data_IF_432071413308
#
_entry.id   IF_432071413308
#
_cell.length_a   1.000
_cell.length_b   1.000
_cell.length_c   1.000
_cell.angle_alpha   90.00
_cell.angle_beta   90.00
_cell.angle_gamma   90.00
#
_symmetry.space_group_name_H-M   'P 1'
#
loop_
_entity.id
_entity.type
_entity.pdbx_description
1 polymer ?
#
# COMPACT_ATOMS: atom_id res chain seq x y z
N UNK A 1 20.03 18.65 15.90
CA UNK A 1 21.68 18.30 14.88
C UNK A 1 21.47 19.16 13.81
N UNK A 2 22.48 20.10 13.99
CA UNK A 2 22.66 21.35 13.33
C UNK A 2 22.66 20.98 11.84
N UNK A 3 22.25 22.00 11.20
CA UNK A 3 21.67 21.67 9.45
C UNK A 3 23.85 21.80 8.47
N UNK A 4 24.66 22.63 9.94
CA UNK A 4 26.11 22.66 9.27
C UNK A 4 26.39 21.36 9.57
N UNK A 5 26.11 20.21 10.13
CA UNK A 5 26.86 18.64 9.93
C UNK A 5 26.75 18.23 9.22
N UNK A 6 25.39 18.14 8.66
CA UNK A 6 25.06 17.46 7.25
C UNK A 6 25.18 18.18 6.09
N UNK A 7 25.71 19.29 5.98
CA UNK A 7 26.36 19.91 4.76
C UNK A 7 27.79 19.88 4.71
N UNK A 8 28.45 19.49 6.05
CA UNK A 8 29.84 18.75 6.09
C UNK A 8 30.07 17.60 5.80
N UNK A 9 29.17 16.71 6.57
CA UNK A 9 29.04 15.42 5.75
C UNK A 9 28.89 14.52 4.57
N UNK A 10 27.79 15.26 3.71
CA UNK A 10 27.58 15.79 2.18
C UNK A 10 29.40 16.06 0.74
N UNK A 11 30.01 17.10 1.33
CA UNK A 11 31.25 17.48 1.29
C UNK A 11 32.21 16.90 1.15
N UNK A 12 32.19 16.36 2.49
CA UNK A 12 33.13 14.71 2.77
C UNK A 12 33.06 13.54 1.28
N UNK A 13 31.49 13.21 1.19
CA UNK A 13 31.05 12.12 0.83
C UNK A 13 31.24 12.07 -0.41
N UNK A 14 30.92 13.30 -1.26
CA UNK A 14 31.31 13.79 -2.37
C UNK A 14 33.02 14.20 -3.15
N UNK A 15 33.86 14.67 -2.19
CA UNK A 15 35.25 14.80 -2.18
C UNK A 15 35.79 13.48 -2.43
N UNK A 16 35.51 12.72 -1.19
CA UNK A 16 36.17 10.92 -1.35
C UNK A 16 35.54 10.20 -2.59
N UNK A 17 33.97 10.30 -2.88
CA UNK A 17 33.34 9.97 -4.25
C UNK A 17 34.44 10.26 -5.78
N UNK A 18 34.54 11.92 -5.66
CA UNK A 18 35.34 12.26 -6.52
C UNK A 18 36.85 11.40 -6.82
N UNK A 19 37.46 11.61 -5.56
CA UNK A 19 39.22 11.09 -5.38
C UNK A 19 38.82 9.79 -5.70
N UNK A 20 37.73 8.26 -5.40
CA UNK A 20 37.47 7.23 -6.09
C UNK A 20 37.50 7.51 -7.82
N UNK A 21 36.92 8.29 -8.19
CA UNK A 21 36.91 8.35 -9.82
C UNK A 21 37.83 8.89 -10.71
N UNK A 22 38.59 9.50 -9.79
CA UNK A 22 39.48 10.33 -10.47
C UNK A 22 40.74 9.26 -10.17
N UNK A 23 40.64 8.46 -9.26
CA UNK A 23 41.87 7.49 -9.46
C UNK A 23 41.26 5.87 -10.81
N UNK A 24 40.35 6.36 -10.67
CA UNK A 24 39.58 5.14 -11.73
C UNK A 24 40.02 5.52 -13.05
N UNK A 25 39.78 6.93 -13.27
CA UNK A 25 40.12 7.76 -14.70
C UNK A 25 41.41 7.61 -15.11
N UNK A 26 42.48 7.49 -13.98
CA UNK A 26 44.03 7.81 -14.50
C UNK A 26 44.07 6.21 -14.40
N UNK A 27 43.71 5.18 -14.08
CA UNK A 27 44.09 4.14 -14.92
C UNK A 27 43.64 3.62 -15.48
N UNK A 28 41.95 4.09 -16.27
CA UNK A 28 41.48 3.72 -17.74
C UNK A 28 42.22 4.41 -18.45
N UNK A 29 42.95 5.63 -18.57
CA UNK A 29 43.93 6.47 -19.46
C UNK A 29 45.43 5.26 -19.86
N UNK A 30 45.43 4.94 -19.01
CA UNK A 30 46.83 4.17 -19.46
C UNK A 30 46.16 2.45 -19.64
N UNK A 31 44.51 2.38 -19.68
CA UNK A 31 44.76 0.77 -20.23
C UNK A 31 43.89 1.26 -21.96
N UNK A 32 43.82 2.24 -22.25
CA UNK A 32 43.21 2.90 -23.64
C UNK A 32 44.13 3.32 -24.08
N UNK A 33 45.62 3.79 -23.76
CA UNK A 33 46.92 4.03 -24.72
C UNK A 33 47.34 2.52 -24.99
N UNK A 34 46.91 1.14 -24.75
CA UNK A 34 47.17 0.09 -25.05
C UNK A 34 46.34 -0.95 -26.01
N UNK A 35 45.23 -0.30 -26.01
CA UNK A 35 43.73 -0.91 -26.69
C UNK A 35 43.25 -0.28 -28.58
N UNK A 36 44.83 0.05 -29.17
CA UNK A 36 44.73 0.67 -30.58
C UNK A 36 45.84 -0.93 -30.87
N UNK A 37 46.40 -1.42 -29.98
CA UNK A 37 46.24 -3.10 -30.43
C UNK A 37 45.38 -3.97 -30.75
N UNK A 38 44.89 -4.30 -32.00
CA UNK A 38 43.86 -5.42 -32.39
C UNK A 38 44.67 -6.37 -31.53
N UNK A 39 44.07 -6.71 -30.36
CA UNK A 39 44.62 -8.31 -29.46
C UNK A 39 43.48 -8.95 -29.58
N UNK A 40 43.64 -9.66 -30.92
CA UNK A 40 43.27 -11.05 -31.08
C UNK A 40 42.78 -12.43 -29.72
N UNK A 41 42.31 -11.64 -28.94
CA UNK A 41 42.25 -13.00 -27.70
C UNK A 41 41.98 -14.14 -28.15
N UNK A 42 42.95 -14.89 -28.04
CA UNK A 42 43.01 -16.61 -28.22
C UNK A 42 41.47 -17.13 -27.22
N UNK A 43 41.12 -17.72 -28.31
CA UNK A 43 39.88 -18.03 -27.44
C UNK A 43 39.88 -19.33 -26.51
N UNK A 44 39.56 -18.57 -25.25
CA UNK A 44 39.62 -19.49 -24.14
C UNK A 44 38.38 -20.49 -24.09
N UNK A 45 38.30 -22.03 -24.22
CA UNK A 45 37.45 -23.03 -24.06
C UNK A 45 36.89 -22.50 -22.86
N UNK A 46 35.68 -22.22 -22.83
CA UNK A 46 34.75 -22.16 -21.43
C UNK A 46 34.23 -20.82 -20.96
N UNK A 47 33.89 -20.08 -21.86
CA UNK A 47 33.42 -18.73 -21.85
C UNK A 47 32.07 -19.19 -22.75
N UNK A 48 30.49 -18.84 -21.91
CA UNK A 48 29.36 -18.85 -22.92
C UNK A 48 29.57 -18.78 -24.11
N UNK A 49 28.79 -19.63 -25.24
CA UNK A 49 28.72 -18.92 -26.48
C UNK A 49 28.00 -17.26 -26.66
N UNK A 50 27.08 -16.85 -26.08
CA UNK A 50 26.88 -15.47 -26.12
C UNK A 50 28.27 -14.50 -26.14
N UNK A 51 29.25 -14.63 -25.27
CA UNK A 51 30.75 -13.95 -25.82
C UNK A 51 31.02 -13.88 -26.69
N UNK A 52 30.97 -15.20 -27.68
CA UNK A 52 31.81 -15.37 -29.24
C UNK A 52 30.88 -13.92 -30.27
N UNK A 53 29.49 -13.86 -30.09
CA UNK A 53 29.35 -12.85 -31.16
C UNK A 53 29.95 -12.21 -31.18
N UNK A 54 29.41 -11.22 -32.66
CA UNK A 54 30.54 -9.95 -32.64
C UNK A 54 29.58 -8.48 -32.17
N UNK A 55 30.04 -7.93 -31.59
CA UNK A 55 29.28 -6.37 -31.12
C UNK A 55 28.40 -6.07 -31.67
N UNK A 56 28.25 -6.34 -33.18
CA UNK A 56 27.32 -5.69 -33.59
C UNK A 56 26.02 -6.47 -33.91
N UNK A 57 26.39 -8.16 -34.02
CA UNK A 57 25.33 -9.26 -33.40
C UNK A 57 24.80 -8.58 -32.07
N UNK A 58 25.13 -8.64 -31.06
CA UNK A 58 25.06 -8.24 -30.15
C UNK A 58 24.09 -7.20 -29.52
N UNK A 59 24.47 -5.92 -30.07
CA UNK A 59 23.90 -4.71 -30.49
C UNK A 59 22.48 -5.07 -30.79
N UNK A 60 22.78 -5.95 -31.92
CA UNK A 60 21.24 -5.90 -32.68
C UNK A 60 20.31 -6.81 -31.73
N UNK A 61 20.85 -7.68 -31.20
CA UNK A 61 20.03 -8.46 -30.08
C UNK A 61 19.64 -7.80 -29.07
N UNK A 62 20.04 -6.44 -28.67
CA UNK A 62 19.94 -6.14 -27.45
C UNK A 62 18.89 -4.73 -28.10
N UNK A 63 18.62 -4.58 -29.45
CA UNK A 63 17.52 -3.34 -30.06
C UNK A 63 16.78 -4.40 -31.00
N UNK A 64 16.49 -5.50 -30.62
CA UNK A 64 15.27 -6.21 -31.07
C UNK A 64 14.12 -6.97 -29.92
N UNK A 65 15.08 -6.90 -28.65
CA UNK A 65 13.85 -7.64 -27.62
C UNK A 65 13.37 -6.61 -27.07
N UNK A 66 12.76 -6.45 -26.23
CA UNK A 66 11.87 -5.19 -25.17
C UNK A 66 13.06 -4.18 -24.38
N UNK A 67 12.93 -3.15 -24.81
CA UNK A 67 13.84 -1.87 -24.43
C UNK A 67 14.74 -2.33 -23.02
N UNK A 68 13.62 -2.45 -21.89
CA UNK A 68 13.59 -2.23 -20.68
C UNK A 68 14.56 -4.06 -20.33
N UNK A 69 14.25 -5.21 -21.02
CA UNK A 69 15.16 -6.62 -21.09
C UNK A 69 16.24 -5.97 -21.84
N UNK A 70 16.14 -4.99 -22.83
CA UNK A 70 17.57 -4.78 -23.69
C UNK A 70 18.71 -4.08 -22.70
N UNK A 71 17.83 -2.97 -21.91
CA UNK A 71 18.65 -2.39 -20.77
C UNK A 71 19.52 -3.28 -19.68
N UNK A 72 18.15 -4.03 -19.18
CA UNK A 72 18.63 -5.42 -18.00
C UNK A 72 19.55 -6.08 -18.62
N UNK A 73 19.83 -6.57 -20.10
CA UNK A 73 20.86 -7.49 -20.25
C UNK A 73 21.64 -6.81 -20.19
N UNK A 74 22.13 -5.06 -21.00
CA UNK A 74 23.79 -5.01 -20.70
C UNK A 74 23.76 -4.16 -19.45
N UNK A 75 23.26 -4.18 -18.59
CA UNK A 75 23.52 -3.91 -16.69
C UNK A 75 23.92 -5.23 -16.08
N UNK A 76 24.25 -6.21 -16.70
CA UNK A 76 24.66 -7.77 -16.54
C UNK A 76 26.37 -7.68 -16.79
N UNK A 77 26.39 -7.52 -17.71
CA UNK A 77 27.95 -7.26 -18.42
C UNK A 77 28.49 -6.12 -19.11
N UNK A 78 29.82 -5.70 -18.41
CA UNK A 78 30.30 -4.49 -18.50
C UNK A 78 30.64 -4.68 -20.37
N UNK A 79 31.05 -5.43 -21.18
CA UNK A 79 31.15 -5.76 -22.50
C UNK A 79 29.75 -4.94 -23.39
N UNK A 80 28.98 -5.83 -22.69
CA UNK A 80 27.37 -5.64 -23.18
C UNK A 80 27.55 -3.98 -23.31
N UNK A 81 27.50 -3.13 -21.74
CA UNK A 81 27.47 -2.43 -21.30
C UNK A 81 28.26 -1.41 -22.15
N UNK A 82 29.53 -1.10 -22.47
CA UNK A 82 30.32 -0.72 -23.34
C UNK A 82 29.53 -0.81 -25.11
N UNK A 83 29.06 -2.10 -25.64
CA UNK A 83 28.91 -2.31 -26.43
C UNK A 83 27.38 -0.95 -26.94
N UNK A 84 26.62 -1.13 -25.87
CA UNK A 84 25.70 0.35 -26.20
C UNK A 84 25.99 1.30 -25.40
N UNK A 85 26.81 1.76 -25.48
CA UNK A 85 27.01 3.33 -25.36
C UNK A 85 27.25 3.69 -23.88
N UNK A 86 27.65 2.52 -22.61
CA UNK A 86 27.41 2.70 -21.28
C UNK A 86 25.92 3.32 -20.93
N UNK A 87 25.95 3.99 -19.93
CA UNK A 87 24.65 4.96 -19.71
C UNK A 87 24.10 6.14 -20.50
N UNK A 88 24.80 6.56 -21.27
CA UNK A 88 24.13 7.01 -22.68
C UNK A 88 23.29 6.32 -23.33
N UNK A 89 23.70 4.72 -23.74
CA UNK A 89 22.69 4.32 -24.35
C UNK A 89 21.79 3.23 -24.05
N UNK A 90 22.28 3.09 -22.57
CA UNK A 90 20.92 2.68 -21.56
C UNK A 90 19.66 3.58 -21.34
N UNK A 91 19.95 5.15 -21.24
CA UNK A 91 19.38 6.06 -21.17
C UNK A 91 18.46 6.29 -22.65
N UNK A 92 18.91 5.95 -23.98
CA UNK A 92 18.61 5.84 -24.75
C UNK A 92 17.38 4.95 -25.69
N UNK A 93 17.78 3.61 -24.92
CA UNK A 93 17.22 2.07 -24.73
C UNK A 93 15.76 2.36 -24.10
N UNK A 94 15.88 3.29 -22.38
CA UNK A 94 14.74 3.18 -21.74
C UNK A 94 14.28 5.35 -22.05
N UNK A 95 14.23 5.60 -23.03
CA UNK A 95 14.04 6.96 -23.04
C UNK A 95 12.27 7.35 -22.76
N UNK A 96 11.41 5.91 -23.21
CA UNK A 96 10.10 5.82 -22.26
C UNK A 96 10.54 5.75 -21.35
N UNK A 97 9.13 6.63 -20.54
CA UNK A 97 8.90 6.03 -19.07
C UNK A 97 8.26 4.77 -18.54
N UNK A 98 7.81 3.94 -19.56
CA UNK A 98 7.27 2.37 -19.00
C UNK A 98 8.35 1.65 -19.29
N UNK A 99 8.92 2.16 -20.20
CA UNK A 99 10.21 1.46 -20.32
C UNK A 99 11.07 1.35 -19.19
N UNK A 100 11.49 2.56 -18.69
CA UNK A 100 12.16 2.73 -17.62
C UNK A 100 11.59 2.11 -16.29
N UNK A 101 10.47 2.50 -15.77
CA UNK A 101 9.38 1.74 -14.70
C UNK A 101 9.52 0.40 -15.11
N UNK A 102 9.70 -0.29 -16.32
CA UNK A 102 9.38 -1.92 -16.62
C UNK A 102 11.07 -1.92 -16.21
N UNK A 103 12.09 -1.50 -16.38
CA UNK A 103 13.39 -1.95 -16.14
C UNK A 103 13.97 -1.99 -14.26
N UNK A 104 13.31 -0.46 -14.29
CA UNK A 104 13.34 -0.01 -12.67
C UNK A 104 12.93 -1.27 -11.90
N UNK A 105 11.65 -1.76 -12.27
CA UNK A 105 10.97 -3.30 -11.33
C UNK A 105 12.07 -4.31 -11.14
N UNK A 106 12.77 -4.56 -12.23
CA UNK A 106 13.74 -5.64 -12.26
C UNK A 106 14.96 -5.65 -11.79
N UNK A 107 15.05 -4.12 -11.31
CA UNK A 107 16.08 -3.61 -10.32
C UNK A 107 15.91 -3.55 -8.69
N UNK A 108 14.41 -3.45 -8.53
CA UNK A 108 13.75 -3.43 -7.28
C UNK A 108 14.48 -4.23 -6.00
N UNK A 109 14.72 -5.70 -6.65
CA UNK A 109 14.82 -6.09 -6.09
C UNK A 109 16.75 -6.58 -5.42
N UNK A 110 17.41 -5.34 -5.95
CA UNK A 110 18.61 -5.55 -6.13
C UNK A 110 18.68 -3.67 -5.17
N UNK A 111 17.43 -3.35 -4.49
CA UNK A 111 17.44 -2.04 -3.61
C UNK A 111 17.02 -1.93 -2.08
N UNK A 112 16.77 -3.32 -1.20
CA UNK A 112 16.19 -2.95 -0.51
C UNK A 112 15.79 -1.99 0.62
N UNK A 113 16.44 -1.18 0.39
CA UNK A 113 16.08 0.30 1.28
C UNK A 113 15.63 1.39 0.19
N UNK A 114 14.78 0.99 -0.81
CA UNK A 114 14.44 1.89 -2.11
C UNK A 114 12.76 1.32 -2.11
N UNK A 115 12.13 2.07 -2.77
CA UNK A 115 11.08 1.64 -3.37
C UNK A 115 10.72 2.39 -4.87
N UNK A 116 9.94 1.64 -5.78
CA UNK A 116 10.23 2.12 -6.95
C UNK A 116 8.73 2.70 -7.12
N UNK A 117 8.80 4.20 -7.62
CA UNK A 117 7.35 5.78 -8.00
C UNK A 117 7.50 5.44 -9.12
N UNK A 118 6.47 4.76 -9.24
CA UNK A 118 5.97 4.31 -10.85
C UNK A 118 5.39 5.90 -11.55
N UNK A 119 5.17 7.09 -10.61
CA UNK A 119 5.09 8.10 -11.08
C UNK A 119 6.21 8.83 -11.58
N UNK A 120 7.82 8.96 -10.83
CA UNK A 120 8.65 9.49 -10.92
C UNK A 120 9.49 8.89 -11.81
N UNK A 121 9.32 7.23 -11.78
CA UNK A 121 10.53 6.33 -12.76
C UNK A 121 11.74 6.43 -11.82
N UNK A 122 11.82 6.84 -11.29
CA UNK A 122 13.23 6.37 -9.53
C UNK A 122 12.51 5.67 -8.64
N UNK A 123 13.93 5.61 -7.64
CA UNK A 123 13.77 4.57 -6.48
C UNK A 123 13.83 5.97 -5.57
N UNK A 124 12.64 5.50 -4.95
CA UNK A 124 12.75 6.76 -3.42
C UNK A 124 13.51 5.42 -2.76
N UNK A 125 13.75 6.37 -1.75
CA UNK A 125 14.15 5.69 -0.41
C UNK A 125 13.09 5.75 0.77
N UNK A 126 13.23 4.46 1.22
CA UNK A 126 11.95 4.37 2.28
C UNK A 126 12.03 4.75 3.40
N UNK A 127 10.72 5.13 3.66
CA UNK A 127 10.46 5.50 5.19
C UNK A 127 10.61 5.04 5.97
N UNK A 128 11.42 4.95 7.39
CA UNK A 128 11.50 4.70 8.48
C UNK A 128 10.10 4.78 9.35
N UNK A 129 9.18 3.91 9.12
CA UNK A 129 7.32 3.66 9.90
C UNK A 129 8.18 3.52 11.12
N UNK A 130 7.95 4.56 12.35
CA UNK A 130 8.16 4.52 14.00
C UNK A 130 6.74 4.25 14.41
N UNK A 131 6.86 3.67 15.45
CA UNK A 131 5.33 4.45 16.45
C UNK A 131 4.90 5.68 16.98
N UNK A 132 6.23 6.39 16.79
CA UNK A 132 6.01 7.99 16.60
C UNK A 132 5.78 8.61 15.53
N UNK A 133 6.12 7.68 14.31
CA UNK A 133 6.30 8.92 12.81
C UNK A 133 6.01 8.64 11.71
N UNK A 134 4.61 8.98 11.63
CA UNK A 134 3.86 8.74 11.05
C UNK A 134 4.01 8.44 9.60
N UNK A 135 3.62 7.83 8.41
CA UNK A 135 3.78 8.03 7.01
C UNK A 135 3.40 9.62 6.80
N UNK A 136 4.56 9.52 6.08
CA UNK A 136 4.51 11.49 5.31
C UNK A 136 4.69 11.27 4.07
N UNK A 137 3.42 11.32 3.24
CA UNK A 137 3.22 11.25 1.90
C UNK A 137 3.71 12.01 0.98
N UNK A 138 3.88 11.28 -0.02
CA UNK A 138 5.15 11.81 -0.88
C UNK A 138 4.02 12.99 -1.79
N UNK A 139 4.42 14.32 -2.50
CA UNK A 139 3.60 14.69 -3.68
C UNK A 139 3.30 13.83 -4.93
N UNK A 140 4.19 12.60 -4.96
CA UNK A 140 3.91 11.28 -6.25
C UNK A 140 3.18 10.27 -5.27
N UNK A 141 2.58 10.41 -4.53
CA UNK A 141 1.69 9.12 -3.74
C UNK A 141 -0.06 9.59 -3.72
N UNK A 142 0.50 11.12 -4.05
CA UNK A 142 -1.13 11.53 -4.15
C UNK A 142 -1.95 10.83 -5.44
N UNK A 143 -0.83 11.45 -6.65
CA UNK A 143 -1.49 10.87 -7.62
C UNK A 143 -1.95 8.80 -8.32
N UNK A 144 -1.19 8.65 -7.11
CA UNK A 144 -1.66 7.01 -7.26
C UNK A 144 -2.55 6.66 -7.06
N UNK A 145 -3.63 7.59 -6.28
CA UNK A 145 -4.90 7.18 -5.51
C UNK A 145 -4.28 6.49 -4.18
N UNK A 146 -5.39 7.01 -3.03
CA UNK A 146 -4.92 6.12 -1.98
C UNK A 146 -6.22 5.08 -1.49
N UNK A 147 -5.89 4.19 -1.36
CA UNK A 147 -7.35 3.63 -0.51
C UNK A 147 -8.04 4.32 0.81
N UNK A 148 -9.10 4.59 0.61
CA UNK A 148 -9.82 5.10 1.67
C UNK A 148 -10.49 4.38 2.57
N UNK A 149 -9.88 4.72 3.97
CA UNK A 149 -10.70 3.46 4.98
C UNK A 149 -11.90 4.15 5.39
N UNK A 150 -12.81 4.37 5.11
CA UNK A 150 -14.32 5.45 5.36
C UNK A 150 -13.80 6.63 5.30
N UNK A 151 -14.81 7.86 5.80
CA UNK A 151 -14.03 9.10 6.17
C UNK A 151 -13.52 8.97 7.59
N UNK A 152 -12.70 8.29 7.94
CA UNK A 152 -11.93 8.16 8.64
C UNK A 152 -10.19 8.86 7.86
N UNK A 153 -9.59 9.28 9.21
CA UNK A 153 -8.28 10.35 8.54
C UNK A 153 -7.36 9.16 7.68
N UNK A 154 -7.33 7.70 7.71
CA UNK A 154 -6.53 6.95 7.39
C UNK A 154 -6.67 6.45 5.93
N UNK A 155 -5.77 6.98 5.39
CA UNK A 155 -5.15 6.84 3.71
C UNK A 155 -4.09 5.43 3.51
N UNK A 156 -4.43 4.69 2.63
CA UNK A 156 -3.43 4.00 2.68
C UNK A 156 -2.37 3.88 1.26
N UNK A 157 -1.68 4.44 0.84
CA UNK A 157 -0.96 5.13 -0.32
C UNK A 157 -0.09 3.92 -0.95
N UNK A 158 -0.53 3.77 -2.02
CA UNK A 158 0.27 2.78 -2.92
C UNK A 158 1.85 2.34 -2.56
N UNK A 159 2.39 3.47 -3.05
CA UNK A 159 4.12 3.06 -1.85
C UNK A 159 3.97 2.92 -0.90
N UNK A 160 3.24 2.86 0.69
CA UNK A 160 3.06 1.86 1.77
C UNK A 160 2.70 0.13 1.54
N UNK A 161 1.48 0.44 0.22
CA UNK A 161 1.04 -1.17 0.34
C UNK A 161 1.97 -1.82 -0.52
N UNK A 162 2.85 -1.52 -1.07
CA UNK A 162 3.86 -2.01 -1.69
C UNK A 162 4.70 -1.99 -1.10
N UNK A 163 5.63 -1.59 -0.11
CA UNK A 163 6.61 -1.92 0.92
C UNK A 163 6.14 -2.90 1.77
N UNK A 164 4.82 -3.20 2.37
CA UNK A 164 4.23 -4.18 2.83
C UNK A 164 4.66 -5.54 1.99
N UNK A 165 4.20 -5.18 0.39
CA UNK A 165 3.96 -6.60 -0.59
C UNK A 165 5.49 -7.12 -0.80
N UNK A 166 6.45 -6.19 -1.19
CA UNK A 166 7.75 -5.97 -1.01
C UNK A 166 8.10 -7.11 -0.17
N UNK A 167 8.02 -6.50 1.23
CA UNK A 167 8.56 -7.29 2.04
C UNK A 167 8.15 -8.56 2.36
N UNK A 168 6.98 -9.07 1.97
CA UNK A 168 6.26 -10.42 2.04
C UNK A 168 7.17 -10.94 0.46
N UNK A 169 7.23 -10.58 -0.51
CA UNK A 169 7.98 -11.07 -1.53
C UNK A 169 9.19 -11.49 -1.33
N UNK A 170 9.82 -10.63 -1.23
CA UNK A 170 11.91 -10.37 -1.03
C UNK A 170 12.16 -10.58 0.31
N UNK A 171 11.92 -9.74 1.36
CA UNK A 171 11.92 -10.45 2.97
C UNK A 171 12.15 -9.28 3.61
N UNK A 172 12.29 -9.34 5.12
CA UNK A 172 12.09 -8.47 6.28
C UNK A 172 12.59 -6.91 5.80
N UNK A 173 13.86 -6.85 5.09
CA UNK A 173 14.68 -6.12 4.59
C UNK A 173 14.53 -4.83 3.22
N UNK A 174 13.34 -5.51 2.49
CA UNK A 174 12.36 -4.77 1.25
C UNK A 174 11.38 -4.22 1.34
N UNK A 175 10.72 -4.15 2.73
CA UNK A 175 9.92 -3.30 3.09
C UNK A 175 9.33 -3.09 5.02
N UNK A 176 8.37 -3.07 4.97
CA UNK A 176 7.58 -2.81 6.53
C UNK A 176 6.46 -3.54 6.32
N UNK A 177 6.52 -3.83 8.05
CA UNK A 177 5.60 -4.76 8.90
C UNK A 177 4.52 -4.63 8.01
N UNK A 178 3.68 -5.83 8.07
CA UNK A 178 2.04 -5.61 7.81
C UNK A 178 1.45 -5.11 9.01
N UNK A 179 2.37 -5.36 10.34
CA UNK A 179 1.72 -4.65 11.36
C UNK A 179 1.84 -3.06 11.54
N UNK A 180 2.17 -2.34 10.51
CA UNK A 180 2.55 -1.12 10.46
C UNK A 180 1.72 -0.14 10.01
N UNK A 181 1.33 -0.85 9.08
CA UNK A 181 -0.75 -0.73 8.32
C UNK A 181 -1.39 -0.82 9.24
N UNK A 182 -1.51 -1.69 10.16
CA UNK A 182 -2.62 -2.14 10.98
C UNK A 182 -2.80 -0.63 12.16
N UNK A 183 -4.19 -0.32 11.96
CA UNK A 183 -4.53 1.02 12.84
C UNK A 183 -5.58 0.55 13.72
N UNK A 184 -5.48 1.14 15.05
CA UNK A 184 -6.52 1.35 15.94
C UNK A 184 -6.94 2.98 16.41
N UNK A 185 -7.99 3.37 16.05
CA UNK A 185 -8.56 4.26 16.19
C UNK A 185 -9.74 4.24 17.02
N UNK A 186 -10.37 5.32 18.50
CA UNK A 186 -11.49 5.26 18.79
C UNK A 186 -11.58 6.72 18.96
N UNK A 187 -12.82 6.86 18.81
CA UNK A 187 -13.78 8.14 18.90
C UNK A 187 -14.98 8.01 19.91
N UNK A 188 -15.13 9.39 21.14
CA UNK A 188 -16.30 9.15 22.27
C UNK A 188 -17.14 10.03 21.27
N UNK A 189 -18.29 9.64 20.97
CA UNK A 189 -19.45 10.08 20.00
C UNK A 189 -20.29 10.84 20.93
N UNK A 190 -21.10 12.08 20.22
CA UNK A 190 -22.22 12.78 20.34
C UNK A 190 -23.02 11.53 21.18
N UNK A 191 -24.04 11.71 22.57
CA UNK A 191 -24.73 10.73 23.28
C UNK A 191 -26.39 10.37 22.43
N UNK A 192 -26.58 11.39 21.53
CA UNK A 192 -27.63 11.47 20.76
C UNK A 192 -27.43 10.69 19.48
N UNK A 193 -26.48 10.26 19.07
CA UNK A 193 -25.63 9.69 17.78
C UNK A 193 -25.47 8.20 17.92
N UNK A 194 -24.30 8.21 18.74
CA UNK A 194 -23.92 6.82 19.16
C UNK A 194 -23.18 7.23 19.99
N UNK A 195 -23.09 6.40 21.22
CA UNK A 195 -21.60 6.16 22.69
C UNK A 195 -20.67 6.33 22.24
N UNK A 196 -20.35 5.20 21.29
CA UNK A 196 -19.14 4.83 21.50
C UNK A 196 -18.46 4.61 19.80
N UNK A 197 -17.46 4.94 18.99
CA UNK A 197 -17.19 4.42 18.31
C UNK A 197 -15.29 3.69 18.05
N UNK A 198 -15.23 2.82 17.33
CA UNK A 198 -13.99 1.76 17.19
C UNK A 198 -13.53 1.44 16.07
N UNK A 199 -12.51 1.84 15.26
CA UNK A 199 -12.14 1.29 14.35
C UNK A 199 -10.79 0.63 14.73
N UNK A 200 -11.23 -0.82 14.16
CA UNK A 200 -9.44 -1.42 13.72
C UNK A 200 -9.32 -1.99 12.56
N UNK A 201 -8.81 -1.40 11.57
CA UNK A 201 -7.85 -1.63 10.58
C UNK A 201 -6.81 -2.55 10.96
N UNK A 202 -7.18 -3.63 9.91
CA UNK A 202 -5.90 -4.74 9.86
C UNK A 202 -5.33 -5.40 8.43
N UNK A 203 -4.55 -5.87 8.10
CA UNK A 203 -4.24 -6.33 6.46
C UNK A 203 -3.82 -7.91 7.06
N UNK A 204 -3.93 -8.37 5.82
CA UNK A 204 -3.31 -9.85 5.82
C UNK A 204 -2.79 -9.87 4.05
N UNK A 205 -1.52 -10.65 3.71
CA UNK A 205 -1.44 -11.07 2.69
C UNK A 205 -2.53 -12.66 2.64
N UNK A 206 -3.02 -12.99 1.15
CA UNK A 206 -3.52 -14.10 0.99
C UNK A 206 -3.35 -14.63 -0.46
N UNK A 207 -3.04 -15.34 -0.33
CA UNK A 207 -2.88 -16.11 -1.60
C UNK A 207 -2.03 -14.93 -2.66
N UNK A 208 -1.47 -14.60 -2.03
CA UNK A 208 -0.36 -13.25 -2.65
C UNK A 208 -0.66 -11.91 -2.97
N UNK A 209 -2.08 -12.02 -2.12
CA UNK A 209 -2.90 -10.51 -2.70
C UNK A 209 -2.72 -9.81 -0.85
N UNK A 210 -2.83 -8.42 -1.05
CA UNK A 210 -3.24 -7.49 0.11
C UNK A 210 -4.40 -7.49 0.42
N UNK A 211 -4.92 -7.95 1.24
CA UNK A 211 -6.48 -8.25 1.72
C UNK A 211 -6.17 -6.79 3.08
N UNK A 212 -7.04 -5.83 2.83
CA UNK A 212 -7.45 -4.91 4.01
C UNK A 212 -9.01 -5.06 4.74
N UNK A 213 -8.55 -5.16 5.89
CA UNK A 213 -9.67 -5.29 6.80
C UNK A 213 -10.17 -4.36 7.83
N UNK A 214 -11.31 -3.54 7.49
CA UNK A 214 -11.48 -2.91 8.55
C UNK A 214 -12.77 -3.53 9.68
N UNK A 215 -13.04 -2.72 10.84
CA UNK A 215 -13.59 -3.06 11.36
C UNK A 215 -14.31 -2.01 12.80
N UNK A 216 -15.07 -1.20 11.82
CA UNK A 216 -15.85 -0.29 12.82
C UNK A 216 -16.67 -0.89 13.46
N UNK A 217 -16.84 -0.64 14.96
CA UNK A 217 -17.66 -1.14 15.97
C UNK A 217 -18.48 0.16 16.30
N UNK A 218 -19.53 0.52 16.77
CA UNK A 218 -20.80 1.75 17.39
C UNK A 218 -21.40 0.96 18.17
N UNK A 219 -21.69 1.71 19.41
CA UNK A 219 -22.93 1.50 20.41
C UNK A 219 -24.06 2.94 20.10
N UNK A 220 -24.96 2.13 19.44
CA UNK A 220 -25.95 3.44 19.09
C UNK A 220 -27.07 3.53 20.22
N UNK A 221 -27.73 4.71 20.84
CA UNK A 221 -28.83 4.66 21.61
C UNK A 221 -30.42 4.61 20.63
N UNK A 222 -31.45 3.97 20.80
CA UNK A 222 -32.20 4.80 20.17
C UNK A 222 -32.69 5.53 21.31
N UNK A 223 -33.40 6.46 20.77
CA UNK A 223 -33.99 7.36 21.33
C UNK A 223 -35.62 7.29 21.68
N UNK A 224 -35.80 6.56 20.20
CA UNK A 224 -37.47 6.34 20.31
C UNK A 224 -37.42 4.94 20.28
N UNK A 225 -37.67 4.28 21.33
CA UNK A 225 -37.47 2.43 20.99
C UNK A 225 -36.74 1.53 20.37
N UNK A 226 -36.56 0.26 20.22
CA UNK A 226 -35.60 -0.49 19.83
C UNK A 226 -36.00 -0.64 17.74
N UNK A 227 -36.00 0.45 17.44
CA UNK A 227 -35.86 0.09 15.62
C UNK A 227 -34.35 -0.42 14.95
N UNK A 228 -34.35 -1.86 14.65
CA UNK A 228 -33.00 -2.68 14.22
C UNK A 228 -33.01 -1.97 13.36
N UNK A 229 -31.91 -1.86 12.52
CA UNK A 229 -31.77 -1.06 11.07
C UNK A 229 -31.73 -2.34 10.67
N UNK A 230 -32.81 -2.23 9.42
CA UNK A 230 -32.45 -3.55 8.29
C UNK A 230 -31.58 -3.10 7.30
N UNK A 231 -30.68 -3.93 7.30
CA UNK A 231 -29.35 -4.00 6.15
C UNK A 231 -29.85 -3.71 4.66
N UNK A 232 -30.94 -3.47 4.43
CA UNK A 232 -31.89 -3.30 3.02
C UNK A 232 -31.03 -1.62 2.38
N UNK A 233 -30.36 -0.58 3.20
CA UNK A 233 -30.02 0.09 2.61
C UNK A 233 -28.75 0.67 3.73
N UNK A 234 -27.69 0.38 2.93
CA UNK A 234 -25.99 1.73 3.09
C UNK A 234 -26.30 2.43 2.17
N UNK A 235 -26.68 3.68 2.43
CA UNK A 235 -26.56 4.59 2.15
C UNK A 235 -24.87 5.85 2.56
N UNK A 236 -23.61 4.95 2.46
CA UNK A 236 -23.02 6.15 2.55
C UNK A 236 -23.17 7.72 1.68
N UNK A 237 -24.10 8.54 2.14
CA UNK A 237 -23.63 9.81 1.29
C UNK A 237 -22.49 10.49 1.31
N UNK A 238 -21.84 10.57 0.31
CA UNK A 238 -20.56 11.66 0.22
C UNK A 238 -19.28 10.93 1.19
N UNK A 239 -19.00 9.57 1.27
CA UNK A 239 -17.79 9.00 1.90
C UNK A 239 -18.51 9.16 3.28
N UNK A 240 -19.35 9.42 4.16
CA UNK A 240 -19.43 9.78 5.35
C UNK A 240 -19.82 8.48 5.84
N UNK A 241 -19.53 8.26 7.27
CA UNK A 241 -20.37 6.78 8.12
C UNK A 241 -21.93 5.91 7.08
N UNK A 242 -21.77 5.21 6.89
CA UNK A 242 -22.74 4.18 5.86
C UNK A 242 -23.81 4.25 7.27
N UNK A 243 -24.95 5.63 7.28
CA UNK A 243 -26.00 6.24 7.69
C UNK A 243 -27.00 4.43 7.46
N UNK A 244 -27.23 3.78 8.03
CA UNK A 244 -28.13 2.66 7.92
C UNK A 244 -29.61 3.41 7.96
N UNK A 245 -30.59 3.30 7.04
CA UNK A 245 -31.62 3.60 7.14
C UNK A 245 -32.33 2.37 8.15
N UNK A 246 -33.09 2.92 9.28
CA UNK A 246 -33.57 2.24 10.19
C UNK A 246 -34.88 1.66 9.58
N UNK A 247 -34.98 0.22 9.76
CA UNK A 247 -36.19 -0.38 9.49
C UNK A 247 -36.75 -1.25 10.56
N UNK A 248 -37.98 -1.34 10.73
CA UNK A 248 -38.24 -2.51 12.07
C UNK A 248 -38.26 -3.62 11.44
N UNK A 249 -36.92 -4.30 12.42
CA UNK A 249 -36.92 -5.98 12.41
C UNK A 249 -36.94 -6.79 13.50
N UNK A 250 -38.09 -7.11 13.92
CA UNK A 250 -38.01 -8.03 15.27
C UNK A 250 -36.97 -9.02 15.10
N UNK A 251 -36.32 -8.61 16.14
CA UNK A 251 -35.06 -9.83 16.20
C UNK A 251 -33.84 -9.53 17.23
N UNK A 252 -33.02 -10.46 17.72
CA UNK A 252 -32.10 -10.04 18.69
C UNK A 252 -30.63 -9.50 17.91
N UNK A 253 -30.74 -10.24 17.15
CA UNK A 253 -29.24 -10.11 16.04
C UNK A 253 -29.56 -10.24 14.23
N UNK A 254 -29.11 -9.37 13.80
CA UNK A 254 -29.40 -9.73 12.18
C UNK A 254 -27.39 -9.52 11.64
N UNK A 255 -27.12 -10.30 10.57
CA UNK A 255 -25.96 -10.59 10.26
C UNK A 255 -26.19 -10.31 8.32
N UNK A 256 -25.62 -9.68 7.52
CA UNK A 256 -25.93 -9.70 6.54
C UNK A 256 -24.22 -9.39 5.70
N UNK A 257 -24.45 -9.81 4.60
CA UNK A 257 -23.18 -9.93 3.85
C UNK A 257 -23.55 -9.68 2.46
N UNK A 258 -22.40 -9.16 2.11
CA UNK A 258 -22.60 -7.67 0.68
C UNK A 258 -21.26 -8.05 0.22
N UNK A 259 -21.13 -8.54 -1.00
CA UNK A 259 -20.07 -7.90 -2.16
C UNK A 259 -20.19 -7.15 -3.06
N UNK A 260 -19.57 -5.83 -3.28
CA UNK A 260 -19.71 -5.10 -4.48
C UNK A 260 -19.08 -5.83 -5.70
N UNK A 261 -20.18 -5.53 -6.49
CA UNK A 261 -19.84 -6.01 -8.11
C UNK A 261 -18.62 -5.50 -8.61
N UNK A 262 -18.35 -4.70 -8.47
CA UNK A 262 -17.24 -3.75 -9.08
C UNK A 262 -15.91 -4.11 -8.73
N UNK A 263 -15.17 -3.78 -7.33
CA UNK A 263 -13.96 -4.12 -6.24
C UNK A 263 -14.06 -5.63 -5.88
N UNK A 264 -14.79 -6.53 -6.04
CA UNK A 264 -15.18 -7.52 -4.93
C UNK A 264 -15.00 -7.48 -3.69
N UNK A 265 -14.73 -6.01 -3.24
CA UNK A 265 -14.55 -5.55 -1.58
C UNK A 265 -15.72 -6.41 -0.85
N UNK A 266 -15.89 -7.17 -0.07
CA UNK A 266 -17.11 -7.74 0.85
C UNK A 266 -17.10 -6.49 2.40
N UNK A 267 -18.04 -6.53 2.25
CA UNK A 267 -18.70 -5.96 3.42
C UNK A 267 -19.75 -6.92 4.84
N UNK A 268 -19.82 -7.24 6.06
CA UNK A 268 -20.57 -7.72 6.93
C UNK A 268 -21.16 -6.35 8.18
N UNK A 269 -22.47 -6.47 7.67
CA UNK A 269 -23.29 -5.62 8.92
C UNK A 269 -23.53 -7.04 10.03
N UNK A 270 -23.49 -6.19 11.00
CA UNK A 270 -23.60 -7.09 12.24
C UNK A 270 -24.38 -5.98 13.19
N UNK A 271 -25.73 -6.38 13.35
CA UNK A 271 -26.50 -5.41 14.57
C UNK A 271 -26.82 -6.67 15.85
N UNK A 272 -26.99 -6.13 16.57
CA UNK A 272 -26.55 -6.65 17.69
C UNK A 272 -27.64 -5.85 18.93
N UNK A 273 -28.98 -6.63 19.40
CA UNK A 273 -29.71 -6.20 20.32
C UNK A 273 -29.09 -6.36 21.59
N UNK A 274 -28.82 -5.29 22.73
CA UNK A 274 -27.82 -5.46 23.78
C UNK A 274 -29.57 -5.58 25.19
N UNK A 275 -29.27 -7.37 25.50
CA UNK A 275 -30.35 -7.17 26.81
C UNK A 275 -30.85 -6.12 27.56
N UNK A 276 -31.45 -5.55 27.97
CA UNK A 276 -32.35 -4.72 28.58
C UNK A 276 -32.07 -3.31 29.22
N UNK A 277 -31.68 -2.96 27.50
CA UNK A 277 -31.07 -1.37 27.16
C UNK A 277 -31.84 -1.23 26.07
N UNK A 278 -31.69 0.00 25.62
CA UNK A 278 -32.69 0.39 24.17
C UNK A 278 -31.27 1.20 23.36
N UNK A 279 -30.29 0.02 23.23
CA UNK A 279 -29.15 -0.07 22.69
C UNK A 279 -28.58 -1.22 21.64
N UNK A 280 -28.20 -0.67 20.58
CA UNK A 280 -27.91 -1.56 19.44
C UNK A 280 -26.36 -1.63 19.33
N UNK A 281 -25.85 -2.85 19.13
CA UNK A 281 -24.80 -2.93 18.74
C UNK A 281 -24.58 -3.00 17.63
N UNK A 282 -23.67 -2.17 16.70
CA UNK A 282 -23.36 -1.86 15.22
C UNK A 282 -21.76 -2.83 15.11
N UNK A 283 -21.45 -3.54 13.67
CA UNK A 283 -20.41 -3.55 13.17
C UNK A 283 -20.51 -3.81 11.80
N UNK A 284 -19.16 -3.18 11.22
CA UNK A 284 -19.49 -3.16 9.91
C UNK A 284 -17.88 -3.58 9.67
N UNK A 285 -17.97 -5.38 9.34
CA UNK A 285 -16.61 -5.78 8.58
C UNK A 285 -16.29 -4.92 7.31
N UNK A 286 -15.45 -4.48 6.53
CA UNK A 286 -14.87 -4.70 5.28
C UNK A 286 -13.78 -4.82 4.98
N UNK A 287 -13.54 -5.63 3.97
CA UNK A 287 -12.33 -6.66 3.86
C UNK A 287 -12.35 -6.14 1.62
N UNK A 288 -11.23 -5.32 1.51
CA UNK A 288 -10.82 -4.96 0.58
C UNK A 288 -9.42 -5.73 -0.21
N UNK A 289 -9.75 -6.22 -1.24
CA UNK A 289 -8.97 -6.69 -1.87
C UNK A 289 -7.58 -5.75 -2.70
N UNK A 290 -6.51 -5.02 -2.73
CA UNK A 290 -6.06 -4.49 -3.11
C UNK A 290 -4.59 -5.04 -4.03
N UNK A 291 -5.16 -6.10 -4.13
CA UNK A 291 -4.23 -6.83 -5.19
C UNK A 291 -2.96 -7.26 -5.07
N UNK A 292 -1.84 -7.31 -5.78
CA UNK A 292 -0.58 -7.67 -5.91
C UNK A 292 0.36 -6.60 -4.98
N UNK A 293 -0.14 -5.42 -5.44
CA UNK A 293 0.41 -4.64 -4.82
C UNK A 293 1.94 -3.81 -5.93
N UNK A 294 1.93 -4.57 -7.45
CA UNK A 294 3.09 -4.90 -7.98
C UNK A 294 3.46 -3.02 -8.66
N UNK A 295 2.40 -2.68 -9.10
CA UNK A 295 2.01 -1.21 -9.69
C UNK A 295 0.90 -0.62 -9.22
N UNK A 296 0.66 0.59 -9.46
CA UNK A 296 -0.40 1.27 -8.82
C UNK A 296 -1.84 1.38 -10.42
N UNK A 297 -1.13 1.06 -11.27
CA UNK A 297 -2.00 0.83 -12.20
C UNK A 297 -3.29 -0.62 -11.97
N UNK A 298 -2.82 -1.80 -11.46
CA UNK A 298 -3.23 -2.97 -11.02
C UNK A 298 -4.96 -2.48 -11.10
N UNK A 299 -5.89 -3.18 -11.95
CA UNK A 299 -7.16 -2.38 -11.65
C UNK A 299 -7.58 -2.98 -10.46
N UNK A 300 -7.42 -3.78 -9.82
CA UNK A 300 -7.57 -4.43 -8.22
C UNK A 300 -6.93 -3.10 -7.37
N UNK A 301 -5.99 -2.42 -7.68
CA UNK A 301 -5.66 -1.18 -6.81
C UNK A 301 -6.66 0.12 -7.36
N UNK A 302 -6.84 0.10 -8.57
CA UNK A 302 -7.10 1.21 -8.39
C UNK A 302 -8.43 0.83 -8.00
N UNK A 303 -9.56 -0.20 -8.39
CA UNK A 303 -10.94 -0.37 -7.71
C UNK A 303 -10.86 -0.29 -6.70
N UNK A 304 -10.12 -0.96 -5.62
CA UNK A 304 -10.08 -0.49 -4.61
C UNK A 304 -10.18 0.93 -3.97
N UNK A 305 -8.99 1.50 -4.72
CA UNK A 305 -8.69 2.99 -4.41
C UNK A 305 -9.91 4.26 -4.50
N UNK A 306 -10.74 3.51 -5.83
CA UNK A 306 -11.81 4.35 -6.28
C UNK A 306 -13.20 3.98 -5.69
N UNK A 307 -13.54 2.55 -5.30
CA UNK A 307 -14.43 2.19 -4.86
C UNK A 307 -14.82 2.88 -3.19
N UNK A 308 -15.73 4.09 -3.55
CA UNK A 308 -16.61 4.28 -3.16
C UNK A 308 -18.04 3.64 -2.95
N UNK A 309 -17.99 2.25 -1.75
CA UNK A 309 -18.60 1.53 -2.36
C UNK A 309 -19.81 1.70 -1.48
N UNK A 310 -20.22 3.79 -1.42
CA UNK A 310 -21.43 4.26 -0.89
C UNK A 310 -22.70 4.03 -1.54
N UNK A 311 -22.67 3.64 -2.63
CA UNK A 311 -23.84 3.38 -3.09
C UNK A 311 -24.15 2.02 -3.38
N UNK A 312 -24.18 1.34 -1.89
CA UNK A 312 -24.75 -0.22 -2.16
C UNK A 312 -25.90 -0.96 -3.08
N UNK A 313 -26.65 -0.03 -3.76
CA UNK A 313 -27.73 0.13 -4.41
C UNK A 313 -27.93 -1.25 -5.37
N UNK A 314 -26.52 -1.48 -6.19
CA UNK A 314 -26.14 -2.94 -7.07
C UNK A 314 -25.29 -3.76 -6.27
N UNK A 315 -25.32 -3.31 -5.15
CA UNK A 315 -24.97 -4.65 -4.37
C UNK A 315 -25.56 -6.19 -4.03
N UNK A 316 -24.85 -7.22 -4.52
CA UNK A 316 -25.26 -8.69 -3.87
C UNK A 316 -25.24 -8.60 -2.56
N UNK A 317 -25.89 -9.57 -2.16
CA UNK A 317 -26.60 -10.37 -0.95
C UNK A 317 -25.47 -11.48 -1.03
N UNK A 318 -24.62 -11.80 -0.71
CA UNK A 318 -23.95 -13.27 -0.45
C UNK A 318 -24.27 -14.40 0.85
N UNK A 319 -24.04 -15.26 0.86
CA UNK A 319 -23.95 -16.25 1.91
C UNK A 319 -22.99 -16.26 2.70
N UNK A 320 -22.86 -16.42 3.82
CA UNK A 320 -21.52 -16.52 4.72
C UNK A 320 -20.32 -17.02 4.49
N UNK A 321 -20.91 -18.35 3.79
CA UNK A 321 -19.99 -19.24 3.22
C UNK A 321 -19.56 -18.92 1.47
N UNK A 322 -20.31 -17.93 1.18
CA UNK A 322 -19.70 -17.74 -0.32
C UNK A 322 -18.09 -16.69 -0.04
N UNK A 323 -18.16 -16.10 1.45
CA UNK A 323 -17.30 -14.80 1.54
C UNK A 323 -16.17 -15.11 1.50
N UNK A 324 -15.20 -15.08 0.53
CA UNK A 324 -13.40 -14.97 0.22
C UNK A 324 -12.83 -14.65 1.17
N UNK A 325 -13.03 -14.04 2.22
CA UNK A 325 -12.32 -13.03 3.07
C UNK A 325 -12.59 -13.29 4.91
N UNK A 326 -14.15 -14.30 4.72
CA UNK A 326 -14.33 -13.81 6.25
C UNK A 326 -13.36 -14.77 7.26
N UNK A 327 -12.80 -16.32 6.90
CA UNK A 327 -12.35 -17.29 7.03
C UNK A 327 -10.82 -16.65 7.24
N UNK A 328 -10.30 -15.93 6.92
CA UNK A 328 -9.05 -15.22 6.87
C UNK A 328 -8.86 -14.34 8.21
N UNK A 329 -10.35 -13.66 8.95
CA UNK A 329 -10.28 -12.83 9.71
C UNK A 329 -10.98 -13.54 11.59
N UNK A 330 -9.97 -13.13 12.23
CA UNK A 330 -11.03 -13.67 13.74
C UNK A 330 -12.39 -12.50 13.75
N UNK A 331 -13.91 -13.55 13.68
CA UNK A 331 -14.52 -12.22 13.84
C UNK A 331 -15.08 -12.34 15.37
N UNK A 332 -14.16 -12.88 16.04
CA UNK A 332 -15.04 -12.99 17.56
C UNK A 332 -14.50 -11.54 17.87
N UNK A 333 -15.72 -10.49 18.49
CA UNK A 333 -15.93 -9.68 19.25
C UNK A 333 -14.44 -9.50 19.80
N UNK A 334 -13.97 -8.00 20.06
CA UNK A 334 -12.38 -8.22 21.16
C UNK A 334 -13.04 -8.62 22.25
N UNK A 335 -12.67 -9.95 22.75
CA UNK A 335 -12.67 -10.22 23.98
C UNK A 335 -12.78 -9.77 25.24
N UNK A 336 -12.30 -8.43 25.11
CA UNK A 336 -12.12 -7.34 26.25
C UNK A 336 -12.70 -6.07 25.95
N UNK A 337 -13.89 -5.79 26.35
CA UNK A 337 -14.01 -4.70 27.30
C UNK A 337 -15.36 -5.16 28.06
N UNK A 338 -16.04 -6.59 28.32
CA UNK A 338 -16.86 -6.45 29.58
C UNK A 338 -16.94 -6.34 30.79
N UNK A 339 -15.62 -5.96 31.11
CA UNK A 339 -15.02 -4.94 32.46
C UNK A 339 -14.91 -3.89 32.77
N UNK A 340 -15.28 -2.87 31.15
CA UNK A 340 -14.64 -1.49 30.90
C UNK A 340 -16.11 -1.07 31.29
N UNK A 341 -17.61 -1.69 29.98
CA UNK A 341 -18.26 -0.66 29.67
C UNK A 341 -19.40 -1.11 30.75
N UNK A 342 -19.66 -2.15 31.67
CA UNK A 342 -20.31 -2.42 32.29
C UNK A 342 -20.17 -1.51 33.51
N UNK A 343 -18.67 -1.27 34.33
CA UNK A 343 -18.50 -0.07 35.20
C UNK A 343 -18.55 1.17 35.16
N UNK A 344 -18.37 1.63 33.69
CA UNK A 344 -18.81 3.48 33.55
C UNK A 344 -20.23 3.83 34.16
N UNK A 345 -20.30 4.54 35.38
CA UNK A 345 -21.09 4.91 35.53
C UNK A 345 -21.38 6.44 34.68
N UNK A 346 -22.27 6.16 34.01
CA UNK A 346 -21.85 7.78 32.94
C UNK A 346 -22.91 8.69 33.63
N UNK A 347 -23.63 8.30 34.77
CA UNK A 347 -23.89 9.45 35.44
C UNK A 347 -23.32 10.83 35.78
N UNK A 348 -22.40 11.08 34.83
CA UNK A 348 -21.59 12.07 35.39
C UNK A 348 -20.15 13.23 33.96
N UNK A 349 -20.65 12.37 33.18
CA UNK A 349 -19.84 12.45 32.15
C UNK A 349 -20.31 13.95 31.33
N UNK A 350 -21.17 15.13 31.58
CA UNK A 350 -20.77 16.19 30.83
C UNK A 350 -20.71 16.22 29.56
N UNK A 351 -21.00 16.08 28.04
CA UNK A 351 -20.23 16.70 26.73
C UNK A 351 -19.17 17.66 26.66
N UNK A 352 -18.53 17.76 26.63
CA UNK A 352 -17.51 18.72 26.27
C UNK A 352 -17.58 19.40 24.75
N UNK A 353 -18.50 20.88 25.14
CA UNK A 353 -18.63 21.17 23.99
C UNK A 353 -17.73 21.54 23.72
N UNK A 354 -16.14 21.89 23.65
CA UNK A 354 -15.46 22.80 23.24
C UNK A 354 -14.32 21.58 22.14
N UNK A 355 -14.94 20.09 21.96
CA UNK A 355 -14.07 19.03 21.80
C UNK A 355 -14.83 19.09 19.78
N UNK A 356 -15.62 19.75 19.91
CA UNK A 356 -16.01 19.79 18.19
C UNK A 356 -16.40 21.34 17.44
N UNK A 357 -14.84 21.47 17.00
CA UNK A 357 -14.49 22.76 16.52
C UNK A 357 -15.38 22.79 15.06
N UNK A 358 -16.49 22.58 14.85
CA UNK A 358 -17.31 22.89 13.55
C UNK A 358 -18.04 24.48 14.04
N UNK A 359 -17.57 25.61 13.18
CA UNK A 359 -18.30 26.74 13.21
C UNK A 359 -19.25 26.51 11.62
N UNK A 360 -20.58 26.63 12.22
CA UNK A 360 -21.80 26.81 11.42
C UNK A 360 -21.73 27.88 10.37
#
# INVERSE_FOLDING_TARGET
>A
MEKQSLKNYYIKASNALAKRVGKLSLGINRINRRRKETVQVSYQNGLPAFFNLSDDVIYYLIKTIPPADGAALALTCKAIWSIIGGSAGIRKLVENKEDRISLLARLEIFLPQHVLCHQCAVFHRRQKLTRHTPFEPRPCDDVNKRIKFWDFCFHLPFSLAKEVMNRHRYGKEYGCSITEITRVAWELGCPEHFRFRRLLARAKVVNGDLILQTNPYAVLCGCEGPVLPSADYFHSRNGMVPTLLFSETPGKRECTFIRCPDCSSEFRLLVEMLEGKNLVRQRITTCINAGTCETPYDPRWILAADCQCAGLRDSHRIRPEDSFYLSHYNDKPPSQEKRGFSKLSWKGIRPDPFLFGMEF
#
